data_IF_884166892131
#
_entry.id   IF_884166892131
#
_cell.length_a   1.000
_cell.length_b   1.000
_cell.length_c   1.000
_cell.angle_alpha   90.00
_cell.angle_beta   90.00
_cell.angle_gamma   90.00
#
_symmetry.space_group_name_H-M   'P 1'
#
loop_
_entity.id
_entity.type
_entity.pdbx_description
1 polymer ?
#
# COMPACT_ATOMS: atom_id res chain seq x y z
N UNK A 1 17.42 21.30 -0.95
CA UNK A 1 17.74 22.47 -0.05
C UNK A 1 16.02 21.77 0.54
N UNK A 2 15.52 22.48 1.17
CA UNK A 2 14.29 22.34 1.81
C UNK A 2 12.63 22.80 0.73
N UNK A 3 13.70 24.11 0.08
CA UNK A 3 13.17 24.78 -0.92
C UNK A 3 13.08 23.96 -2.24
N UNK A 4 14.05 22.88 -3.06
CA UNK A 4 13.79 21.78 -3.64
C UNK A 4 12.79 21.14 -3.11
N UNK A 5 13.17 20.53 -1.99
CA UNK A 5 11.77 19.47 -1.88
C UNK A 5 10.05 19.78 -1.78
N UNK A 6 10.20 21.08 -1.47
CA UNK A 6 8.62 21.88 -1.35
C UNK A 6 8.23 21.99 -3.19
N UNK A 7 9.19 22.84 -4.14
CA UNK A 7 8.99 22.46 -5.46
C UNK A 7 8.43 20.96 -6.04
N UNK A 8 9.30 20.09 -5.79
CA UNK A 8 9.30 18.91 -6.44
C UNK A 8 7.60 17.81 -5.46
N UNK A 9 7.46 18.30 -4.40
CA UNK A 9 6.23 18.17 -3.77
C UNK A 9 4.81 18.77 -4.46
N UNK A 10 5.13 19.85 -4.46
CA UNK A 10 4.18 20.65 -5.53
C UNK A 10 3.25 20.42 -6.78
N UNK A 11 4.29 20.24 -7.42
CA UNK A 11 4.27 19.70 -8.89
C UNK A 11 4.01 18.60 -8.89
N UNK A 12 3.84 17.43 -7.91
CA UNK A 12 3.71 16.14 -7.47
C UNK A 12 2.22 15.86 -7.53
N UNK A 13 1.88 16.58 -6.54
CA UNK A 13 0.53 16.59 -6.16
C UNK A 13 -0.74 17.17 -7.33
N UNK A 14 0.00 18.37 -7.84
CA UNK A 14 -0.44 18.76 -9.17
C UNK A 14 -1.22 17.79 -10.16
N UNK A 15 -0.15 16.82 -10.54
CA UNK A 15 -0.61 16.10 -11.21
C UNK A 15 -1.57 14.50 -10.81
N UNK A 16 -1.88 14.77 -9.69
CA UNK A 16 -2.75 13.46 -8.72
C UNK A 16 -4.24 13.54 -9.09
N UNK A 17 -4.49 12.27 -9.73
CA UNK A 17 -6.00 12.03 -9.94
C UNK A 17 -6.54 11.78 -8.60
N UNK A 18 -7.29 12.59 -8.20
CA UNK A 18 -8.20 12.16 -6.81
C UNK A 18 -8.98 11.19 -7.32
N UNK A 19 -9.74 10.76 -8.58
CA UNK A 19 -10.56 9.64 -8.81
C UNK A 19 -10.33 8.58 -9.20
N UNK A 20 -9.17 8.72 -8.92
CA UNK A 20 -8.43 6.97 -9.61
C UNK A 20 -6.78 7.15 -8.69
N UNK A 21 -7.01 7.54 -6.71
CA UNK A 21 -6.26 7.13 -6.15
C UNK A 21 -6.23 5.68 -5.26
N UNK A 22 -5.11 5.35 -5.19
CA UNK A 22 -4.43 4.37 -4.69
C UNK A 22 -3.68 4.66 -3.24
N UNK A 23 -4.14 3.69 -2.38
CA UNK A 23 -3.51 3.62 -0.84
C UNK A 23 -2.62 2.46 -0.51
N UNK A 24 -1.57 2.61 -0.23
CA UNK A 24 -0.31 1.51 -0.45
C UNK A 24 0.16 1.95 1.10
N UNK A 25 0.53 0.47 1.94
CA UNK A 25 1.10 0.51 2.71
C UNK A 25 1.68 -0.70 3.25
N UNK A 26 2.55 -0.53 3.93
CA UNK A 26 3.24 -1.94 4.43
C UNK A 26 4.05 -1.84 5.45
N UNK A 27 4.57 -3.21 5.85
CA UNK A 27 4.78 -3.24 7.37
C UNK A 27 6.27 -2.79 7.30
N UNK A 28 6.76 -1.49 7.99
CA UNK A 28 8.18 -1.21 7.72
C UNK A 28 8.56 -0.91 9.47
N UNK A 29 9.49 -0.40 9.82
CA UNK A 29 9.81 -0.30 11.10
C UNK A 29 8.70 0.46 11.70
N UNK A 30 8.62 -0.17 13.18
CA UNK A 30 7.71 0.13 14.27
C UNK A 30 6.28 -0.15 13.61
N UNK A 31 5.96 -0.74 12.94
CA UNK A 31 4.84 -1.72 12.29
C UNK A 31 4.30 -2.04 13.80
N UNK A 32 2.87 -1.75 13.66
CA UNK A 32 2.08 -2.64 15.04
C UNK A 32 0.96 -3.28 14.09
N UNK A 33 0.76 -4.47 14.99
CA UNK A 33 -1.25 -5.23 14.12
C UNK A 33 -1.74 -4.50 14.27
N UNK A 34 -2.03 -3.67 14.99
CA UNK A 34 -2.78 -2.49 15.01
C UNK A 34 -2.89 -1.37 13.36
N UNK A 35 -1.76 -1.57 13.39
CA UNK A 35 -1.95 -0.55 11.85
C UNK A 35 -2.63 -1.08 11.00
N UNK A 36 -2.63 -2.94 10.50
CA UNK A 36 -3.20 -3.41 9.74
C UNK A 36 -4.67 -3.62 9.59
N UNK A 37 -5.27 -3.35 11.21
CA UNK A 37 -6.39 -3.45 11.33
C UNK A 37 -7.33 -2.35 11.26
N UNK A 38 -6.55 -1.00 11.42
CA UNK A 38 -6.73 0.46 11.00
C UNK A 38 -6.72 0.67 9.25
N UNK A 39 -5.93 0.54 9.08
CA UNK A 39 -6.10 0.96 7.47
C UNK A 39 -6.90 -0.24 6.90
N UNK A 40 -7.59 -1.59 7.36
CA UNK A 40 -7.85 -2.25 7.01
C UNK A 40 -9.34 -1.51 6.94
N UNK A 41 -9.55 -0.39 7.80
CA UNK A 41 -10.84 -0.13 8.17
C UNK A 41 -11.10 1.59 7.54
N UNK A 42 -10.01 1.89 6.90
CA UNK A 42 -10.24 3.19 5.96
C UNK A 42 -11.41 2.93 5.40
N UNK A 43 -11.97 3.90 5.20
CA UNK A 43 -13.37 4.06 3.71
C UNK A 43 -12.73 4.16 2.49
N UNK A 44 -11.81 3.53 1.93
CA UNK A 44 -10.78 3.69 0.66
C UNK A 44 -11.25 1.83 -0.20
N UNK A 45 -11.96 2.23 -0.97
CA UNK A 45 -11.61 1.30 -1.85
C UNK A 45 -10.70 0.36 -2.56
N UNK A 46 -9.93 1.27 -3.14
CA UNK A 46 -8.84 1.35 -3.15
C UNK A 46 -7.20 1.20 -2.83
N UNK A 47 -6.95 0.03 -1.55
CA UNK A 47 -6.53 0.08 -1.30
C UNK A 47 -5.20 -1.30 -0.73
N UNK A 48 -4.54 -1.11 -0.35
CA UNK A 48 -3.45 -2.49 -0.62
C UNK A 48 -2.19 -1.86 0.51
N UNK A 49 -2.04 -3.29 1.49
CA UNK A 49 -1.13 -3.25 2.79
C UNK A 49 -0.22 -4.61 2.46
N UNK A 50 0.80 -4.36 2.03
CA UNK A 50 1.92 -5.67 2.27
C UNK A 50 2.43 -5.96 3.71
N UNK A 51 2.39 -7.22 3.65
CA UNK A 51 3.19 -7.53 5.17
C UNK A 51 3.95 -9.01 5.12
N UNK A 52 4.84 -9.10 5.54
CA UNK A 52 5.10 -10.36 6.11
C UNK A 52 4.80 -11.42 7.08
N UNK A 53 4.10 -11.03 7.68
CA UNK A 53 2.83 -11.59 9.14
C UNK A 53 1.45 -11.72 7.98
N UNK A 54 0.99 -13.13 8.58
CA UNK A 54 -0.05 -13.17 8.08
C UNK A 54 -1.27 -12.83 8.98
N UNK A 55 -2.52 -11.82 8.33
CA UNK A 55 -3.56 -11.69 9.08
C UNK A 55 -4.95 -12.05 8.53
N UNK A 56 -5.68 -12.86 9.09
CA UNK A 56 -6.97 -13.65 8.55
C UNK A 56 -8.05 -12.53 8.65
N UNK A 57 -8.59 -12.68 7.83
CA UNK A 57 -9.64 -11.58 7.41
C UNK A 57 -9.86 -10.03 7.14
N UNK A 58 -8.86 -9.56 6.92
CA UNK A 58 -8.39 -8.20 6.57
C UNK A 58 -8.45 -8.36 4.95
N UNK A 59 -9.13 -7.37 4.76
CA UNK A 59 -9.42 -7.54 2.81
C UNK A 59 -8.18 -6.76 2.05
N UNK A 60 -7.70 -5.79 2.95
CA UNK A 60 -6.99 -4.98 1.91
C UNK A 60 -5.53 -5.38 2.40
N UNK A 61 -4.91 -6.72 3.24
CA UNK A 61 -3.71 -6.65 3.64
C UNK A 61 -3.49 -8.34 3.01
N UNK A 62 -2.13 -7.53 1.81
CA UNK A 62 -1.58 -9.10 1.35
C UNK A 62 -0.35 -9.38 1.88
N UNK A 63 0.01 -10.71 2.38
CA UNK A 63 0.92 -11.28 2.74
C UNK A 63 1.74 -12.05 1.77
N UNK A 64 2.89 -11.67 1.61
CA UNK A 64 4.29 -11.79 0.71
C UNK A 64 4.61 -12.77 1.15
N UNK A 65 4.34 -13.95 0.90
CA UNK A 65 4.82 -15.47 1.42
C UNK A 65 6.19 -15.58 1.39
N UNK A 66 7.14 -14.67 0.35
CA UNK A 66 8.74 -14.55 0.37
C UNK A 66 8.96 -14.26 2.04
N UNK A 67 8.32 -13.41 2.77
CA UNK A 67 9.23 -12.92 3.73
C UNK A 67 8.09 -13.80 5.21
N UNK A 68 7.84 -14.80 5.30
CA UNK A 68 6.63 -15.59 6.15
C UNK A 68 7.53 -15.75 7.45
N UNK A 69 9.27 -15.68 7.32
CA UNK A 69 9.53 -16.25 8.21
C UNK A 69 10.82 -14.79 8.66
N UNK A 70 10.38 -13.69 8.23
CA UNK A 70 11.23 -12.25 8.53
C UNK A 70 9.79 -11.31 9.31
N UNK A 71 10.54 -10.23 10.29
CA UNK A 71 9.32 -9.33 10.83
C UNK A 71 9.39 -8.45 9.74
N UNK A 72 9.31 -8.26 8.77
CA UNK A 72 8.84 -6.70 7.81
C UNK A 72 9.49 -7.73 6.23
N UNK A 73 8.48 -6.99 5.17
CA UNK A 73 8.49 -7.44 4.08
C UNK A 73 9.67 -5.74 3.42
N UNK A 74 10.38 -6.50 2.59
CA UNK A 74 11.94 -6.08 2.40
C UNK A 74 11.91 -5.91 0.92
N UNK A 75 11.97 -4.62 -0.15
CA UNK A 75 11.80 -4.20 -1.36
C UNK A 75 10.38 -5.10 -1.59
N UNK A 76 9.24 -4.73 -1.34
CA UNK A 76 7.89 -5.26 -1.81
C UNK A 76 7.40 -4.93 -3.02
N UNK A 77 7.74 -3.74 -3.84
CA UNK A 77 7.78 -3.97 -5.67
C UNK A 77 8.81 -5.29 -6.28
N UNK A 78 10.05 -5.36 -5.80
CA UNK A 78 10.33 -6.77 -6.61
C UNK A 78 9.26 -7.90 -6.41
N UNK A 79 8.52 -7.98 -5.32
CA UNK A 79 7.95 -9.19 -4.37
C UNK A 79 6.47 -9.15 -4.50
N UNK A 80 5.76 -8.21 -4.84
CA UNK A 80 4.12 -8.21 -4.67
C UNK A 80 3.36 -9.16 -5.51
N UNK A 81 4.06 -8.97 -6.50
CA UNK A 81 3.66 -9.30 -7.79
C UNK A 81 3.36 -10.77 -7.91
N UNK A 82 3.89 -11.45 -6.65
CA UNK A 82 4.21 -13.11 -6.39
C UNK A 82 2.52 -13.36 -5.94
N UNK A 83 2.22 -12.35 -5.21
CA UNK A 83 1.01 -12.63 -4.39
C UNK A 83 0.03 -11.61 -4.64
N UNK A 84 0.07 -10.68 -5.38
CA UNK A 84 -0.80 -9.46 -5.70
C UNK A 84 -0.40 -9.25 -7.07
N UNK A 85 -1.78 -9.62 -8.07
CA UNK A 85 -1.81 -8.75 -9.41
C UNK A 85 -1.63 -7.69 -9.72
N UNK A 86 -1.01 -6.61 -9.49
CA UNK A 86 -0.70 -5.23 -9.52
C UNK A 86 -1.58 -4.98 -10.39
N UNK A 87 -0.95 -5.22 -11.71
CA UNK A 87 -2.13 -5.19 -13.10
C UNK A 87 -3.44 -5.23 -12.91
N UNK A 88 -4.11 -6.36 -12.56
CA UNK A 88 -5.04 -6.48 -12.42
C UNK A 88 -6.05 -5.20 -11.47
N UNK A 89 -4.97 -4.83 -10.72
CA UNK A 89 -5.47 -3.90 -9.68
C UNK A 89 -5.85 -2.79 -9.89
N UNK A 90 -4.98 -1.96 -10.77
CA UNK A 90 -5.00 -0.89 -10.99
C UNK A 90 -6.01 -0.94 -12.87
N UNK A 91 -5.91 -1.61 -12.87
CA UNK A 91 -7.14 -1.98 -14.17
C UNK A 91 -8.92 -2.06 -13.57
N UNK A 92 -8.88 -2.32 -12.46
CA UNK A 92 -10.00 -2.63 -11.90
C UNK A 92 -10.29 -1.77 -10.76
N UNK A 93 -9.75 -0.45 -10.86
CA UNK A 93 -10.15 0.49 -9.61
C UNK A 93 -11.49 0.90 -9.32
N UNK A 94 -12.07 1.13 -8.41
CA UNK A 94 -13.06 1.88 -8.37
C UNK A 94 -13.00 3.26 -8.38
N UNK A 95 -13.65 3.87 -9.31
CA UNK A 95 -13.95 5.28 -8.97
C UNK A 95 -14.87 6.15 -7.92
N UNK A 96 -13.73 6.83 -7.17
CA UNK A 96 -14.47 7.36 -5.70
C UNK A 96 -15.14 8.19 -6.15
N UNK A 97 -16.82 8.90 -6.32
CA UNK A 97 -17.88 9.53 -6.67
C UNK A 97 -17.00 11.08 -6.51
#
# INVERSE_FOLDING_TARGET
>A
SAADAKDKWLRRVDRMNVNKLIFKFSDGDKFEDDMAKRFDNLNFENKVCFTAKEYNGLKSVVTLKKFKNENRVHDEWKHANKNFNIVSFINNLKITP
#
